data_IF_899125760661
#
_entry.id   IF_899125760661
#
_cell.length_a   1.000
_cell.length_b   1.000
_cell.length_c   1.000
_cell.angle_alpha   90.00
_cell.angle_beta   90.00
_cell.angle_gamma   90.00
#
_symmetry.space_group_name_H-M   'P 1'
#
loop_
_entity.id
_entity.type
_entity.pdbx_description
1 polymer ?
#
# COMPACT_ATOMS: atom_id res chain seq x y z
N UNK A 1 -7.26 2.23 -32.97
CA UNK A 1 -7.20 1.52 -32.35
C UNK A 1 -7.91 2.98 -30.80
N UNK A 2 -8.60 2.00 -30.14
CA UNK A 2 -9.22 2.56 -28.78
C UNK A 2 -7.39 2.38 -27.77
N UNK A 3 -7.51 3.74 -27.79
CA UNK A 3 -6.16 3.87 -26.43
C UNK A 3 -6.73 3.47 -24.99
N UNK A 4 -6.27 2.87 -24.09
CA UNK A 4 -6.26 2.39 -22.92
C UNK A 4 -6.93 3.58 -21.89
N UNK A 5 -6.63 4.48 -22.09
CA UNK A 5 -7.33 5.67 -21.65
C UNK A 5 -9.09 6.30 -22.10
N UNK A 6 -9.15 5.72 -23.13
CA UNK A 6 -10.70 5.99 -24.33
C UNK A 6 -11.57 4.98 -23.50
N UNK A 7 -11.38 3.75 -23.24
CA UNK A 7 -11.78 3.29 -22.40
C UNK A 7 -11.77 3.07 -21.05
N UNK A 8 -11.15 3.70 -20.28
CA UNK A 8 -11.84 4.51 -19.03
C UNK A 8 -12.56 5.45 -19.19
N UNK A 9 -11.90 6.32 -20.04
CA UNK A 9 -13.65 7.18 -20.12
C UNK A 9 -15.21 6.67 -21.07
N UNK A 10 -14.97 5.73 -21.82
CA UNK A 10 -16.25 5.53 -22.09
C UNK A 10 -16.43 4.09 -21.03
N UNK A 11 -16.11 3.96 -20.34
CA UNK A 11 -16.55 3.01 -18.01
C UNK A 11 -17.12 4.32 -17.36
N UNK A 12 -16.84 5.73 -17.33
CA UNK A 12 -17.02 7.01 -16.69
C UNK A 12 -15.66 6.33 -15.62
N UNK A 13 -14.74 5.75 -15.48
CA UNK A 13 -13.53 5.93 -14.85
C UNK A 13 -12.94 7.23 -14.95
N UNK A 14 -12.32 7.65 -15.86
CA UNK A 14 -11.92 9.16 -16.16
C UNK A 14 -12.36 10.02 -16.46
N UNK A 15 -12.30 11.03 -16.54
CA UNK A 15 -12.80 12.69 -17.43
C UNK A 15 -11.71 12.52 -18.19
N UNK A 16 -12.21 13.11 -19.99
CA UNK A 16 -10.87 13.60 -20.71
C UNK A 16 -10.92 14.98 -21.21
N UNK A 17 -10.00 15.66 -21.07
CA UNK A 17 -10.44 17.43 -21.40
C UNK A 17 -9.30 17.47 -22.31
N UNK A 18 -9.80 18.21 -23.51
CA UNK A 18 -8.77 18.47 -24.70
C UNK A 18 -8.14 19.59 -24.33
N UNK A 19 -7.01 19.95 -24.23
CA UNK A 19 -5.90 21.18 -24.63
C UNK A 19 -4.72 21.51 -25.43
N UNK A 20 -5.60 21.98 -26.96
CA UNK A 20 -5.31 22.29 -27.88
C UNK A 20 -4.37 20.71 -28.18
N UNK A 21 -3.01 20.69 -28.00
CA UNK A 21 -2.31 19.10 -28.89
C UNK A 21 -2.24 18.17 -27.49
N UNK A 22 -2.95 18.72 -25.95
CA UNK A 22 -2.77 18.12 -24.91
C UNK A 22 -3.87 17.13 -24.81
N UNK A 23 -3.88 15.69 -24.08
CA UNK A 23 -5.51 14.87 -23.54
C UNK A 23 -4.86 15.39 -21.75
N UNK A 24 -5.78 16.14 -21.41
CA UNK A 24 -5.55 16.13 -20.09
C UNK A 24 -6.96 14.68 -19.42
N UNK A 25 -6.01 13.87 -18.15
CA UNK A 25 -6.79 12.80 -17.96
C UNK A 25 -7.31 12.85 -16.33
N UNK A 26 -8.44 13.44 -16.19
CA UNK A 26 -8.41 13.41 -14.61
C UNK A 26 -9.20 12.12 -14.26
N UNK A 27 -8.89 11.47 -12.93
CA UNK A 27 -9.90 10.77 -12.67
C UNK A 27 -11.08 11.28 -11.91
N UNK A 28 -12.32 9.90 -12.43
CA UNK A 28 -13.91 10.86 -11.68
C UNK A 28 -14.12 10.00 -10.52
N UNK A 29 -13.97 11.50 -9.40
CA UNK A 29 -13.69 11.14 -7.96
C UNK A 29 -15.52 10.82 -7.33
N UNK A 30 -16.55 11.13 -8.75
CA UNK A 30 -17.60 10.49 -7.83
C UNK A 30 -18.05 9.06 -7.87
N UNK A 31 -16.96 8.86 -9.22
CA UNK A 31 -17.42 6.70 -8.77
C UNK A 31 -16.11 6.31 -8.33
N UNK A 32 -15.62 7.25 -7.63
CA UNK A 32 -14.48 6.41 -6.69
C UNK A 32 -14.99 6.03 -5.05
N UNK A 33 -15.22 4.50 -5.49
CA UNK A 33 -15.41 4.30 -4.29
C UNK A 33 -14.30 3.24 -3.37
N UNK A 34 -14.04 3.65 -2.18
CA UNK A 34 -12.78 3.40 -1.39
C UNK A 34 -13.88 2.53 -0.66
N UNK A 35 -13.75 0.97 -0.54
CA UNK A 35 -13.98 -0.13 0.32
C UNK A 35 -14.19 0.53 1.76
N UNK A 36 -15.19 0.15 2.41
CA UNK A 36 -14.63 0.30 4.27
C UNK A 36 -13.97 -0.23 4.78
N UNK A 37 -13.74 -1.38 4.24
CA UNK A 37 -12.15 -2.10 4.21
C UNK A 37 -11.33 -2.45 3.27
N UNK A 38 -10.11 -1.68 3.98
CA UNK A 38 -9.30 -1.51 2.45
C UNK A 38 -8.58 -2.96 2.13
N UNK A 39 -8.53 -3.83 2.51
CA UNK A 39 -8.36 -5.48 2.93
C UNK A 39 -8.65 -5.72 1.40
N UNK A 40 -10.08 -5.32 1.08
CA UNK A 40 -11.04 -5.63 -0.18
C UNK A 40 -10.49 -5.29 -1.31
N UNK A 41 -9.38 -4.27 -1.26
CA UNK A 41 -8.80 -3.42 -2.55
C UNK A 41 -8.11 -4.77 -2.82
N UNK A 42 -7.14 -5.51 -2.04
CA UNK A 42 -6.30 -6.76 -2.85
C UNK A 42 -7.20 -7.48 -3.58
N UNK A 43 -6.49 -7.71 -4.68
CA UNK A 43 -7.53 -8.35 -5.82
C UNK A 43 -7.47 -9.92 -5.76
N UNK A 44 -6.73 -10.45 -4.55
CA UNK A 44 -6.58 -12.18 -5.01
C UNK A 44 -7.16 -12.29 -3.24
N UNK A 45 -8.24 -12.95 -3.26
CA UNK A 45 -8.98 -12.63 -2.05
C UNK A 45 -7.97 -13.56 -0.98
N UNK A 46 -7.18 -14.96 -1.73
CA UNK A 46 -6.57 -15.53 -0.46
C UNK A 46 -5.40 -14.90 0.43
N UNK A 47 -5.18 -13.90 0.09
CA UNK A 47 -4.28 -12.74 0.83
C UNK A 47 -4.73 -12.16 2.19
N UNK A 48 -6.38 -11.84 2.00
CA UNK A 48 -7.62 -11.16 2.47
C UNK A 48 -6.96 -11.61 4.54
N UNK A 49 -7.07 -12.66 4.88
CA UNK A 49 -7.25 -12.97 6.07
C UNK A 49 -5.30 -13.00 6.54
N UNK A 50 -4.35 -13.41 5.92
CA UNK A 50 -2.88 -12.94 6.55
C UNK A 50 -2.31 -11.63 6.26
N UNK A 51 -3.28 -10.82 5.72
CA UNK A 51 -3.04 -9.15 5.38
C UNK A 51 -3.83 -9.04 6.24
N UNK A 52 -4.98 -9.41 6.75
CA UNK A 52 -5.87 -8.39 8.28
C UNK A 52 -4.97 -8.53 9.27
N UNK A 53 -4.65 -9.71 9.23
CA UNK A 53 -4.19 -10.78 10.72
C UNK A 53 -2.70 -9.99 10.84
N UNK A 54 -1.97 -9.31 10.16
CA UNK A 54 -0.26 -8.97 10.05
C UNK A 54 -0.85 -7.14 10.48
N UNK A 55 -2.17 -6.34 9.56
CA UNK A 55 -2.18 -5.07 10.15
C UNK A 55 -2.19 -5.17 11.33
N UNK A 56 -3.79 -6.02 12.06
CA UNK A 56 -4.01 -5.92 13.57
C UNK A 56 -3.38 -6.55 14.35
N UNK A 57 -2.04 -7.31 13.57
CA UNK A 57 -1.04 -7.58 14.94
C UNK A 57 -0.25 -6.57 14.90
N UNK A 58 0.64 -5.89 13.80
CA UNK A 58 1.10 -4.59 13.80
C UNK A 58 0.54 -3.62 14.55
N UNK A 59 -0.58 -3.12 14.59
CA UNK A 59 -1.51 -1.99 15.26
C UNK A 59 -1.78 -2.81 16.47
N UNK A 60 -1.46 -3.65 17.21
CA UNK A 60 -1.56 -3.69 18.84
C UNK A 60 -0.19 -4.04 19.37
N UNK A 61 0.73 -3.83 18.96
CA UNK A 61 2.02 -4.12 19.18
C UNK A 61 3.24 -2.96 18.79
N UNK A 62 2.89 -2.30 17.99
CA UNK A 62 3.89 -0.92 17.45
C UNK A 62 2.65 0.31 17.75
N UNK A 63 3.22 0.83 18.84
CA UNK A 63 2.73 2.19 19.02
C UNK A 63 3.09 3.26 18.06
N UNK A 64 2.13 4.46 17.62
CA UNK A 64 2.18 5.60 17.11
C UNK A 64 2.99 5.06 15.56
N UNK A 65 2.04 4.33 14.86
CA UNK A 65 1.65 4.27 13.28
C UNK A 65 1.03 5.10 12.77
N UNK A 66 2.13 5.84 12.14
CA UNK A 66 1.21 6.75 10.79
C UNK A 66 0.66 5.94 9.74
N UNK A 67 1.18 4.73 9.27
CA UNK A 67 0.45 4.16 8.15
C UNK A 67 0.87 2.88 8.27
N UNK A 68 0.32 1.79 7.24
CA UNK A 68 0.87 0.25 7.06
C UNK A 68 0.43 0.84 5.44
N UNK A 69 0.44 -0.03 4.42
CA UNK A 69 0.47 -0.24 3.23
C UNK A 69 0.88 -2.17 2.81
N UNK A 70 0.52 -2.59 2.06
CA UNK A 70 0.54 -3.36 1.35
C UNK A 70 1.42 -3.32 -0.14
N UNK A 71 2.59 -3.71 -0.41
CA UNK A 71 2.85 -2.94 -2.20
C UNK A 71 3.33 -4.52 -2.76
N UNK A 72 4.14 -4.56 -4.11
CA UNK A 72 4.90 -5.77 -4.58
C UNK A 72 3.76 -6.66 -5.25
N UNK A 73 3.48 -8.24 -5.36
CA UNK A 73 3.09 -8.84 -6.22
C UNK A 73 1.62 -8.65 -5.30
N UNK A 74 1.48 -8.75 -4.43
CA UNK A 74 0.05 -9.14 -4.18
C UNK A 74 -0.45 -7.39 -3.68
N UNK A 75 -0.18 -6.29 -4.12
CA UNK A 75 -0.92 -5.37 -3.88
C UNK A 75 -1.31 -5.23 -5.91
N UNK A 76 -0.56 -5.69 -6.51
CA UNK A 76 -0.54 -5.39 -7.90
C UNK A 76 -1.79 -6.67 -8.58
N UNK A 77 -2.08 -7.71 -7.88
CA UNK A 77 -2.66 -8.96 -8.04
C UNK A 77 -2.01 -10.04 -8.90
N UNK A 78 -0.45 -9.84 -8.88
CA UNK A 78 0.47 -11.09 -9.89
C UNK A 78 0.84 -11.90 -8.93
N UNK A 79 0.78 -12.11 -7.56
CA UNK A 79 1.29 -13.13 -6.47
C UNK A 79 0.67 -14.30 -6.90
N UNK A 80 1.87 -15.23 -6.61
CA UNK A 80 1.69 -16.45 -6.38
C UNK A 80 1.95 -17.33 -5.26
N UNK A 81 1.69 -18.63 -5.10
CA UNK A 81 1.76 -19.29 -3.95
C UNK A 81 3.37 -19.26 -3.35
N UNK A 82 3.99 -18.76 -3.64
CA UNK A 82 5.62 -18.50 -3.63
C UNK A 82 5.74 -16.65 -3.41
N UNK A 83 4.62 -16.33 -3.47
CA UNK A 83 5.30 -14.56 -3.26
C UNK A 83 5.37 -14.31 -1.62
N UNK A 84 6.21 -13.76 -1.43
CA UNK A 84 6.13 -12.77 0.03
C UNK A 84 4.99 -11.48 -0.24
N UNK A 85 4.11 -11.28 1.29
CA UNK A 85 3.82 -10.38 1.33
C UNK A 85 4.52 -9.18 1.87
N UNK A 86 4.99 -8.73 0.67
CA UNK A 86 5.66 -7.22 0.90
C UNK A 86 4.40 -6.34 1.95
N UNK A 87 4.92 -5.75 3.21
CA UNK A 87 4.17 -4.45 3.97
C UNK A 87 5.15 -3.48 4.31
N UNK A 88 4.71 -2.34 4.21
CA UNK A 88 4.89 -1.09 4.51
C UNK A 88 4.79 -0.85 5.70
N UNK A 89 5.27 0.03 6.94
CA UNK A 89 4.97 0.61 8.11
C UNK A 89 5.75 1.73 8.14
N UNK A 90 5.12 3.15 8.42
CA UNK A 90 5.08 3.80 8.51
C UNK A 90 4.80 4.71 10.43
N UNK A 91 6.13 4.92 11.01
CA UNK A 91 5.59 5.26 12.29
C UNK A 91 6.20 6.75 12.32
N UNK A 92 5.66 7.53 13.46
CA UNK A 92 6.41 8.70 14.11
C UNK A 92 7.08 8.77 15.22
N UNK A 93 7.24 7.18 15.23
CA UNK A 93 8.44 7.33 16.39
C UNK A 93 9.60 6.54 16.07
N UNK A 94 10.78 5.93 17.10
CA UNK A 94 12.18 5.46 16.25
C UNK A 94 11.87 3.74 15.55
N UNK A 95 12.41 4.29 14.09
CA UNK A 95 12.52 3.42 13.44
C UNK A 95 13.12 1.45 13.93
N UNK A 96 14.10 1.97 14.58
CA UNK A 96 14.89 0.53 14.89
C UNK A 96 13.77 -0.05 15.95
N UNK A 97 13.30 0.21 16.77
CA UNK A 97 12.45 -0.59 17.49
C UNK A 97 11.08 -1.01 16.58
N UNK A 98 10.32 0.04 15.87
CA UNK A 98 9.42 -0.55 14.87
C UNK A 98 9.85 -1.56 13.87
N UNK A 99 11.19 -1.44 13.30
CA UNK A 99 11.66 -2.55 12.57
C UNK A 99 11.89 -3.94 13.27
N UNK A 100 12.52 -3.95 14.53
CA UNK A 100 12.45 -5.11 15.45
C UNK A 100 10.99 -5.71 15.72
N UNK A 101 10.09 -4.88 16.19
CA UNK A 101 8.42 -5.69 16.48
C UNK A 101 8.12 -6.20 15.00
N UNK A 102 7.92 -5.35 13.62
CA UNK A 102 7.74 -5.63 12.65
C UNK A 102 8.47 -7.09 12.38
N UNK A 103 9.30 -7.67 12.02
CA UNK A 103 10.33 -8.90 12.50
C UNK A 103 9.88 -10.17 13.10
N UNK A 104 9.51 -9.76 14.39
CA UNK A 104 8.84 -10.44 15.62
C UNK A 104 7.57 -11.01 15.15
N UNK A 105 6.67 -9.83 14.62
CA UNK A 105 5.50 -10.01 13.88
C UNK A 105 5.31 -10.84 12.98
N UNK A 106 6.04 -10.66 11.83
CA UNK A 106 6.34 -11.41 10.63
C UNK A 106 6.55 -12.74 10.66
N UNK A 107 7.60 -13.45 11.69
CA UNK A 107 7.66 -14.22 12.14
C UNK A 107 6.80 -15.47 12.65
N UNK A 108 6.39 -14.50 13.56
CA UNK A 108 5.26 -15.06 14.33
C UNK A 108 4.09 -15.62 13.53
N UNK A 109 3.89 -14.87 12.37
CA UNK A 109 2.45 -15.20 11.88
C UNK A 109 3.19 -16.16 10.55
N UNK A 110 4.33 -16.42 10.06
CA UNK A 110 4.95 -17.26 9.25
C UNK A 110 5.39 -18.90 9.55
N UNK A 111 4.41 -19.21 11.15
CA UNK A 111 4.42 -19.99 12.00
C UNK A 111 2.74 -20.67 11.88
N UNK A 112 2.01 -19.41 10.89
CA UNK A 112 0.68 -19.97 11.33
C UNK A 112 -0.06 -20.63 9.68
N UNK A 113 -1.27 -20.96 10.00
CA UNK A 113 -1.72 -21.29 8.88
C UNK A 113 -2.54 -20.14 8.44
N UNK A 114 -3.18 -19.93 7.24
CA UNK A 114 -4.55 -19.28 6.85
C UNK A 114 -4.96 -20.07 5.74
N UNK A 115 -6.31 -20.89 5.64
CA UNK A 115 -7.11 -21.53 5.43
C UNK A 115 -5.84 -23.19 5.17
N UNK A 116 -4.89 -23.55 5.28
CA UNK A 116 -4.29 -24.38 5.37
C UNK A 116 -2.76 -24.19 4.87
N UNK A 117 -2.59 -23.03 4.38
CA UNK A 117 -1.49 -22.30 3.75
C UNK A 117 -0.55 -21.92 4.63
N UNK A 118 1.00 -21.38 4.61
CA UNK A 118 2.18 -20.30 5.20
C UNK A 118 1.99 -19.44 4.36
N UNK A 119 2.38 -18.59 4.52
CA UNK A 119 2.63 -16.88 3.86
C UNK A 119 3.90 -16.77 4.52
N UNK A 120 4.70 -15.99 3.83
CA UNK A 120 6.02 -15.67 3.76
C UNK A 120 5.71 -13.59 4.42
N UNK A 121 6.51 -13.66 4.91
CA UNK A 121 6.21 -12.01 5.59
C UNK A 121 7.48 -11.00 5.54
N UNK A 122 7.39 -9.76 4.30
CA UNK A 122 8.27 -9.10 4.52
C UNK A 122 8.03 -7.57 5.19
N UNK A 123 8.28 -7.46 6.03
CA UNK A 123 7.66 -6.04 6.74
C UNK A 123 8.80 -4.85 6.72
N UNK A 124 8.78 -3.97 5.69
CA UNK A 124 9.79 -2.48 5.92
C UNK A 124 9.11 -1.72 6.70
N UNK A 125 10.08 -1.08 7.96
CA UNK A 125 9.43 0.10 8.71
C UNK A 125 10.76 0.85 8.91
N UNK A 126 9.63 2.53 8.76
CA UNK A 126 10.12 3.17 8.08
C UNK A 126 9.65 4.56 9.52
N UNK A 127 10.76 5.52 9.93
CA UNK A 127 10.06 6.53 11.08
C UNK A 127 9.86 7.88 9.46
N UNK A 128 9.15 9.02 10.40
CA UNK A 128 8.81 10.04 9.43
C UNK A 128 10.32 10.97 9.11
N UNK A 129 10.97 10.74 9.70
CA UNK A 129 12.64 11.11 10.03
C UNK A 129 13.44 10.78 8.85
N UNK A 130 12.78 9.22 8.09
CA UNK A 130 13.92 8.99 7.32
C UNK A 130 13.46 8.85 5.72
N UNK A 131 11.91 9.13 5.85
CA UNK A 131 11.28 8.85 4.68
C UNK A 131 11.21 9.98 3.53
N UNK A 132 12.41 11.17 3.76
CA UNK A 132 12.41 12.34 3.15
C UNK A 132 14.02 11.55 2.08
N UNK A 133 14.87 10.76 2.67
CA UNK A 133 15.75 10.16 2.76
C UNK A 133 15.86 8.92 1.52
N UNK A 134 15.04 7.87 1.46
CA UNK A 134 14.72 6.88 1.24
C UNK A 134 14.24 6.94 -0.52
N UNK A 135 13.96 7.96 -1.32
CA UNK A 135 14.12 8.10 -2.30
C UNK A 135 13.00 7.35 -3.14
N UNK A 136 13.36 6.81 -4.39
CA UNK A 136 12.73 6.30 -5.66
C UNK A 136 11.87 4.91 -4.77
N UNK A 137 12.68 3.93 -4.33
CA UNK A 137 12.13 3.09 -3.57
C UNK A 137 10.57 3.17 -2.27
N UNK A 138 10.70 4.53 -1.89
CA UNK A 138 9.37 5.38 -1.08
C UNK A 138 8.37 5.32 -2.34
N UNK A 139 9.00 6.53 -3.51
CA UNK A 139 7.79 7.02 -4.55
C UNK A 139 6.85 5.50 -4.71
N UNK A 140 7.66 4.26 -5.13
CA UNK A 140 7.19 3.37 -5.93
C UNK A 140 6.27 2.30 -4.48
N UNK A 141 6.65 2.36 -3.35
CA UNK A 141 5.18 2.10 -2.67
C UNK A 141 4.58 2.85 -2.99
N UNK A 142 4.91 4.03 -2.60
CA UNK A 142 3.49 5.25 -1.97
C UNK A 142 2.62 5.40 -3.29
N UNK A 143 3.03 4.77 -4.70
CA UNK A 143 2.24 5.03 -6.00
C UNK A 143 1.43 3.59 -6.11
N UNK A 144 1.76 2.33 -5.88
CA UNK A 144 1.71 1.13 -5.88
C UNK A 144 0.97 0.56 -5.12
N UNK A 145 1.28 1.03 -3.62
CA UNK A 145 0.94 0.33 -2.29
C UNK A 145 -0.71 0.52 -1.93
N UNK A 146 -1.60 -0.47 -1.74
CA UNK A 146 -2.75 -0.31 -1.17
C UNK A 146 -2.66 0.00 0.34
N UNK A 147 -2.88 1.32 0.88
CA UNK A 147 -2.83 1.82 2.05
C UNK A 147 -3.95 1.38 2.71
N UNK A 148 -3.77 0.13 3.91
CA UNK A 148 -4.84 -0.71 4.83
C UNK A 148 -4.99 0.40 6.23
N UNK A 149 -3.54 1.19 6.46
CA UNK A 149 -4.24 1.79 7.71
C UNK A 149 -3.34 3.48 7.21
N UNK A 150 -4.52 4.68 7.15
CA UNK A 150 -3.56 5.53 7.59
C UNK A 150 -3.95 6.62 8.65
N UNK A 151 -2.92 7.52 9.08
CA UNK A 151 -3.16 8.76 9.80
C UNK A 151 -2.71 9.96 8.70
N UNK A 152 -3.27 11.30 9.48
CA UNK A 152 -2.69 12.18 9.15
C UNK A 152 -1.53 12.40 8.57
N UNK A 153 -0.54 11.84 9.26
CA UNK A 153 0.94 11.92 9.25
C UNK A 153 1.47 11.13 8.16
N UNK A 154 0.66 10.01 7.69
CA UNK A 154 0.95 9.23 6.23
C UNK A 154 0.33 10.22 5.25
N UNK A 155 -0.66 11.20 4.96
CA UNK A 155 -1.10 11.75 3.90
C UNK A 155 0.10 12.80 4.01
N UNK A 156 0.48 13.31 4.87
CA UNK A 156 2.05 14.64 4.69
C UNK A 156 2.74 14.18 4.22
N UNK A 157 3.52 12.77 4.71
CA UNK A 157 4.42 11.96 3.98
C UNK A 157 4.53 11.27 2.84
N UNK A 158 3.43 11.22 2.08
CA UNK A 158 2.72 10.97 0.69
C UNK A 158 3.13 12.13 -0.05
N UNK A 159 2.82 13.09 0.48
CA UNK A 159 2.74 14.69 -0.25
C UNK A 159 4.03 14.97 -0.09
N UNK A 160 5.24 15.19 0.53
CA UNK A 160 6.45 14.90 0.89
C UNK A 160 6.77 14.85 -0.15
N UNK A 161 7.03 12.61 0.00
CA UNK A 161 7.77 12.14 -1.04
C UNK A 161 7.16 12.22 -2.81
N UNK A 162 5.96 12.73 -2.91
CA UNK A 162 5.69 12.47 -4.28
C UNK A 162 6.05 13.80 -5.18
N UNK A 163 5.82 14.67 -3.76
CA UNK A 163 6.42 16.47 -4.92
C UNK A 163 7.71 16.91 -4.81
N UNK A 164 8.29 16.21 -4.32
CA UNK A 164 10.16 16.20 -4.14
C UNK A 164 10.41 15.77 -5.26
N UNK A 165 9.72 15.19 -6.42
CA UNK A 165 10.66 14.49 -7.41
C UNK A 165 10.40 15.26 -8.66
N UNK A 166 9.80 16.62 -8.39
CA UNK A 166 10.31 17.04 -9.76
C UNK A 166 11.12 18.09 -9.44
#
# INVERSE_FOLDING_TARGET
MTDTVDLLAETDLVHITREGNRKLVQINRERLTKPDDPVLQIPQSEFHDPVRTLVDTLRSRIDNIAGILVFGSVARGEADRSSDIDCFVLVTDEKATAQRIAHEVARDLEEQRFAGDRYQFQVLAESMESVSNIGDRLREIFTEGIVLYETEHLHTAKQEVLTNGQ
#
